data_IF_411071544779
#
_entry.id   IF_411071544779
#
_cell.length_a   1.000
_cell.length_b   1.000
_cell.length_c   1.000
_cell.angle_alpha   90.00
_cell.angle_beta   90.00
_cell.angle_gamma   90.00
#
_symmetry.space_group_name_H-M   'P 1'
#
loop_
_entity.id
_entity.type
_entity.pdbx_description
1 polymer ?
#
# COMPACT_ATOMS: atom_id res chain seq x y z
N UNK A 1 -4.93 -8.96 -16.75
CA UNK A 1 -4.46 -9.63 -17.50
C UNK A 1 -3.82 -11.19 -17.25
N UNK A 2 -4.32 -12.00 -17.21
CA UNK A 2 -4.24 -13.42 -16.87
C UNK A 2 -3.16 -13.85 -18.35
N UNK A 3 -1.98 -14.59 -17.52
CA UNK A 3 -0.64 -14.49 -17.99
C UNK A 3 -0.54 -16.02 -18.50
N UNK A 4 -0.66 -16.56 -19.08
CA UNK A 4 -0.80 -18.15 -19.30
C UNK A 4 0.14 -19.22 -18.98
N UNK A 5 -0.02 -19.50 -17.86
CA UNK A 5 1.19 -20.43 -17.30
C UNK A 5 2.09 -21.04 -18.28
N UNK A 6 3.27 -20.74 -18.08
CA UNK A 6 4.69 -21.33 -18.56
C UNK A 6 4.31 -22.78 -19.08
N UNK A 7 4.37 -23.53 -20.33
CA UNK A 7 4.36 -24.75 -20.59
C UNK A 7 5.32 -25.62 -19.56
N UNK A 8 5.28 -26.82 -19.68
CA UNK A 8 5.98 -27.97 -18.47
C UNK A 8 7.37 -28.54 -19.56
N UNK A 9 8.86 -27.89 -19.06
CA UNK A 9 9.66 -28.61 -20.01
C UNK A 9 9.66 -29.21 -20.18
N UNK A 10 9.59 -30.79 -19.25
CA UNK A 10 10.19 -31.85 -19.36
C UNK A 10 8.54 -32.51 -20.50
N UNK A 11 7.73 -32.08 -20.47
CA UNK A 11 6.40 -32.31 -21.49
C UNK A 11 6.94 -31.56 -22.66
N UNK A 12 7.46 -30.37 -23.05
CA UNK A 12 7.87 -29.95 -24.34
C UNK A 12 8.83 -30.32 -24.81
N UNK A 13 9.53 -30.79 -24.42
CA UNK A 13 10.66 -31.51 -24.53
C UNK A 13 10.46 -32.99 -25.78
N UNK A 14 9.16 -33.11 -25.38
CA UNK A 14 8.61 -34.91 -25.49
C UNK A 14 7.19 -34.19 -26.80
N UNK A 15 7.55 -33.31 -27.02
CA UNK A 15 6.40 -32.22 -27.87
C UNK A 15 5.05 -32.87 -27.29
N UNK A 16 4.79 -32.40 -25.99
CA UNK A 16 3.74 -32.61 -25.48
C UNK A 16 3.35 -31.23 -24.59
N UNK A 17 2.65 -30.27 -25.14
CA UNK A 17 2.31 -29.32 -24.25
C UNK A 17 0.81 -29.86 -23.08
N UNK A 18 1.82 -29.35 -22.29
CA UNK A 18 0.88 -29.01 -20.83
C UNK A 18 1.19 -28.00 -20.28
N UNK A 19 0.51 -27.15 -19.49
CA UNK A 19 0.15 -26.32 -18.53
C UNK A 19 1.46 -26.54 -17.57
N UNK A 20 2.27 -25.80 -16.77
CA UNK A 20 2.89 -25.86 -15.61
C UNK A 20 2.38 -25.52 -14.43
N UNK A 21 2.41 -26.61 -13.73
CA UNK A 21 1.45 -26.31 -12.04
C UNK A 21 2.55 -25.60 -10.82
N UNK A 22 4.17 -26.00 -11.24
CA UNK A 22 4.86 -25.50 -10.31
C UNK A 22 6.43 -24.90 -11.06
N UNK A 23 7.08 -24.01 -10.68
CA UNK A 23 8.58 -24.07 -10.66
C UNK A 23 9.95 -24.89 -10.36
N UNK A 24 10.72 -25.03 -10.47
CA UNK A 24 11.84 -25.39 -10.18
C UNK A 24 13.05 -24.65 -10.33
N UNK A 25 13.47 -23.96 -9.24
CA UNK A 25 14.46 -22.87 -9.30
C UNK A 25 15.69 -23.68 -9.53
N UNK A 26 15.99 -24.81 -9.18
CA UNK A 26 17.78 -25.54 -9.53
C UNK A 26 17.73 -25.43 -10.90
N UNK A 27 16.54 -26.24 -12.03
CA UNK A 27 16.23 -26.54 -12.85
C UNK A 27 15.99 -25.44 -13.90
N UNK A 28 15.23 -24.29 -13.34
CA UNK A 28 15.01 -23.19 -14.14
C UNK A 28 13.80 -23.59 -15.04
N UNK A 29 13.40 -23.99 -14.82
CA UNK A 29 11.90 -25.05 -15.68
C UNK A 29 10.78 -25.04 -15.15
N UNK A 30 9.33 -25.16 -15.97
CA UNK A 30 8.65 -25.61 -15.30
C UNK A 30 7.96 -26.65 -14.98
N UNK A 31 6.92 -27.21 -14.10
CA UNK A 31 6.24 -28.88 -13.97
C UNK A 31 5.07 -28.77 -14.12
N UNK A 32 4.34 -29.52 -15.45
CA UNK A 32 3.27 -30.09 -14.43
C UNK A 32 2.90 -31.19 -13.70
N UNK A 33 1.95 -31.12 -12.84
CA UNK A 33 1.30 -31.97 -11.48
C UNK A 33 2.37 -33.73 -11.54
N UNK A 34 2.04 -34.27 -13.13
CA UNK A 34 2.70 -35.25 -13.03
C UNK A 34 4.19 -35.35 -12.84
N UNK A 35 5.13 -34.45 -13.67
CA UNK A 35 6.53 -34.09 -13.51
C UNK A 35 7.12 -33.42 -12.60
N UNK A 36 6.19 -32.58 -11.73
CA UNK A 36 6.56 -32.53 -9.88
C UNK A 36 6.51 -33.48 -9.15
N UNK A 37 5.45 -34.58 -9.22
CA UNK A 37 5.23 -35.51 -8.61
C UNK A 37 6.95 -36.49 -8.85
N UNK A 38 7.14 -36.61 -9.68
CA UNK A 38 8.21 -37.59 -10.45
C UNK A 38 9.57 -36.68 -9.85
N UNK A 39 9.31 -35.27 -9.94
CA UNK A 39 10.43 -34.26 -9.56
C UNK A 39 10.98 -34.92 -7.73
N UNK A 40 10.16 -34.47 -6.67
CA UNK A 40 10.29 -34.37 -5.68
C UNK A 40 10.19 -35.74 -5.10
N UNK A 41 10.66 -36.50 -5.90
CA UNK A 41 10.43 -38.12 -5.69
C UNK A 41 12.02 -38.67 -6.20
N UNK A 42 12.34 -38.32 -7.17
CA UNK A 42 13.46 -38.56 -7.74
C UNK A 42 14.66 -38.03 -6.69
N UNK A 43 15.98 -39.03 -6.73
CA UNK A 43 16.70 -38.89 -5.85
C UNK A 43 17.69 -37.65 -5.83
N UNK A 44 17.93 -37.05 -7.44
CA UNK A 44 18.82 -36.19 -7.87
C UNK A 44 18.38 -34.87 -7.87
N UNK A 45 16.57 -34.62 -7.36
CA UNK A 45 15.81 -33.41 -7.95
C UNK A 45 14.93 -32.94 -6.61
N UNK A 46 14.48 -34.34 -5.82
CA UNK A 46 14.56 -34.30 -4.08
C UNK A 46 14.36 -33.02 -3.42
N UNK A 47 15.59 -32.67 -3.30
CA UNK A 47 16.17 -31.33 -2.76
C UNK A 47 16.24 -29.73 -3.32
N UNK A 48 15.38 -29.56 -4.35
CA UNK A 48 15.76 -29.10 -5.72
C UNK A 48 14.07 -28.06 -4.47
N UNK A 49 14.19 -26.61 -4.83
CA UNK A 49 13.41 -25.54 -4.05
C UNK A 49 12.24 -25.09 -5.53
N UNK A 50 10.74 -25.82 -4.92
CA UNK A 50 9.76 -25.65 -5.67
C UNK A 50 8.40 -25.12 -5.39
N UNK A 51 8.29 -23.74 -6.36
CA UNK A 51 6.95 -23.30 -5.69
C UNK A 51 5.92 -23.38 -6.92
N UNK A 52 4.78 -23.11 -6.38
CA UNK A 52 3.76 -22.85 -7.38
C UNK A 52 3.87 -21.76 -8.56
N UNK A 53 3.24 -22.19 -9.69
CA UNK A 53 3.88 -21.36 -11.09
C UNK A 53 2.50 -19.82 -10.53
N UNK A 54 1.94 -19.86 -10.10
CA UNK A 54 0.90 -18.51 -9.76
C UNK A 54 1.89 -17.66 -8.63
N UNK A 55 2.23 -18.34 -7.63
CA UNK A 55 3.07 -17.71 -6.72
C UNK A 55 4.77 -17.13 -7.27
N UNK A 56 5.10 -17.87 -8.24
CA UNK A 56 6.78 -17.81 -8.93
C UNK A 56 5.85 -16.53 -9.78
N UNK A 57 4.91 -16.65 -10.72
CA UNK A 57 4.16 -14.74 -11.35
C UNK A 57 4.05 -13.60 -10.64
N UNK A 58 4.43 -13.92 -9.32
CA UNK A 58 4.26 -12.65 -8.55
C UNK A 58 5.40 -12.40 -7.65
N UNK A 59 6.43 -12.90 -7.66
CA UNK A 59 7.58 -12.63 -7.62
C UNK A 59 8.52 -11.52 -8.40
N UNK A 60 8.77 -10.88 -7.48
CA UNK A 60 9.82 -9.34 -7.72
C UNK A 60 10.71 -10.02 -9.04
N UNK A 61 11.08 -9.52 -10.65
CA UNK A 61 12.09 -9.92 -11.33
C UNK A 61 13.09 -10.08 -10.91
N UNK A 62 13.75 -9.42 -9.59
CA UNK A 62 15.08 -8.79 -8.31
C UNK A 62 15.24 -9.70 -7.50
N UNK A 63 14.16 -10.89 -7.49
CA UNK A 63 14.01 -12.06 -7.12
C UNK A 63 14.35 -13.35 -7.78
N UNK A 64 14.14 -13.06 -9.08
CA UNK A 64 14.45 -14.10 -10.19
C UNK A 64 16.26 -14.12 -10.63
N UNK A 65 16.63 -12.78 -10.27
CA UNK A 65 17.84 -12.45 -10.37
C UNK A 65 18.95 -12.71 -9.70
N UNK A 66 18.26 -13.26 -8.60
CA UNK A 66 19.19 -13.63 -7.75
C UNK A 66 20.41 -14.72 -8.10
N UNK A 67 21.47 -14.56 -8.33
CA UNK A 67 22.91 -15.29 -8.78
C UNK A 67 23.23 -15.85 -7.80
N UNK A 68 23.60 -17.11 -7.81
CA UNK A 68 24.14 -17.97 -7.02
C UNK A 68 25.92 -17.92 -7.66
N UNK A 69 26.18 -17.02 -8.18
CA UNK A 69 27.49 -17.25 -8.73
C UNK A 69 28.16 -15.78 -8.82
N UNK A 70 29.69 -15.87 -8.83
CA UNK A 70 30.29 -14.37 -8.72
C UNK A 70 30.42 -13.94 -10.15
N UNK A 71 29.88 -12.98 -10.21
CA UNK A 71 29.64 -11.75 -11.69
C UNK A 71 30.80 -11.87 -12.75
N UNK A 72 31.87 -11.98 -11.16
CA UNK A 72 33.20 -11.51 -11.87
C UNK A 72 34.23 -12.59 -12.25
N UNK A 73 33.61 -14.05 -11.58
CA UNK A 73 34.83 -15.52 -11.48
C UNK A 73 33.90 -16.93 -12.54
N UNK A 74 32.75 -16.54 -12.87
CA UNK A 74 31.57 -17.05 -12.65
C UNK A 74 31.62 -18.81 -11.99
N UNK A 75 32.05 -18.23 -10.47
CA UNK A 75 32.37 -19.41 -9.62
C UNK A 75 30.99 -19.29 -8.67
N UNK A 76 30.36 -20.76 -7.99
CA UNK A 76 29.56 -20.35 -6.92
C UNK A 76 30.00 -19.18 -5.71
N UNK A 77 29.31 -18.84 -5.45
CA UNK A 77 29.43 -18.09 -4.05
C UNK A 77 29.87 -19.13 -2.65
N UNK A 78 30.61 -18.80 -1.84
CA UNK A 78 31.21 -20.13 -1.00
C UNK A 78 31.40 -19.82 0.20
N UNK A 79 31.76 -18.11 0.32
CA UNK A 79 31.84 -17.23 1.96
C UNK A 79 30.94 -15.95 1.36
N UNK A 80 30.64 -15.30 3.04
CA UNK A 80 30.48 -14.03 2.50
C UNK A 80 31.50 -13.28 3.31
N UNK A 81 31.45 -12.21 3.39
CA UNK A 81 32.51 -11.14 3.56
C UNK A 81 32.44 -10.00 4.77
N UNK A 82 32.28 -10.15 5.57
CA UNK A 82 31.48 -8.63 6.68
C UNK A 82 31.85 -8.02 6.47
N UNK A 83 33.55 -7.36 6.18
CA UNK A 83 34.15 -6.07 6.31
C UNK A 83 33.76 -5.46 4.77
N UNK A 84 33.43 -6.21 3.64
CA UNK A 84 32.94 -6.09 2.53
C UNK A 84 31.53 -6.06 2.32
N UNK A 85 30.64 -6.31 2.92
CA UNK A 85 29.56 -6.90 2.83
C UNK A 85 29.22 -7.37 1.45
N UNK A 86 29.81 -8.43 1.09
CA UNK A 86 29.48 -9.35 0.08
C UNK A 86 30.06 -10.81 -0.45
N UNK A 87 29.32 -11.25 -1.17
CA UNK A 87 29.91 -12.80 -0.93
C UNK A 87 30.42 -12.95 -1.78
N UNK A 88 31.09 -13.85 -1.92
CA UNK A 88 32.82 -14.40 -2.17
C UNK A 88 32.49 -15.64 -2.95
N UNK A 89 32.91 -15.76 -4.04
CA UNK A 89 33.66 -17.28 -4.43
C UNK A 89 34.99 -17.25 -4.12
N UNK A 90 35.85 -18.52 -4.41
CA UNK A 90 36.60 -18.86 -4.03
C UNK A 90 38.12 -18.43 -4.64
N UNK A 91 37.95 -17.73 -6.07
CA UNK A 91 38.94 -16.34 -6.08
C UNK A 91 38.87 -15.48 -5.72
N UNK A 92 37.80 -14.62 -5.84
CA UNK A 92 37.43 -13.52 -4.12
C UNK A 92 38.42 -13.73 -3.39
N UNK A 93 38.14 -15.12 -2.60
CA UNK A 93 39.08 -14.84 -1.49
C UNK A 93 40.65 -15.23 -1.28
N UNK A 94 41.10 -15.83 -2.62
CA UNK A 94 42.56 -16.06 -2.95
C UNK A 94 42.88 -14.51 -2.92
N UNK A 95 41.53 -13.12 -4.07
CA UNK A 95 42.45 -12.23 -4.80
C UNK A 95 41.89 -10.99 -3.44
N UNK A 96 40.82 -10.22 -4.11
CA UNK A 96 40.41 -9.06 -3.09
C UNK A 96 40.12 -8.90 -2.04
N UNK A 97 40.07 -10.40 -1.27
CA UNK A 97 39.09 -10.82 0.07
C UNK A 97 40.61 -11.52 0.97
N UNK A 98 41.53 -11.74 0.05
CA UNK A 98 42.69 -12.72 1.01
C UNK A 98 43.46 -12.26 2.36
N UNK A 99 43.35 -10.70 2.64
CA UNK A 99 43.57 -10.10 3.97
C UNK A 99 42.36 -9.79 5.07
N UNK A 100 40.57 -10.25 4.45
CA UNK A 100 39.64 -10.37 5.30
C UNK A 100 39.66 -11.03 6.14
N UNK A 101 39.54 -10.72 7.23
CA UNK A 101 39.51 -11.86 8.79
C UNK A 101 38.20 -12.22 8.81
N UNK A 102 37.36 -11.67 8.66
CA UNK A 102 36.05 -11.88 8.99
C UNK A 102 34.71 -12.20 8.01
N UNK A 103 35.05 -13.11 7.59
CA UNK A 103 34.32 -14.16 6.75
C UNK A 103 33.42 -15.43 6.99
N UNK A 104 32.59 -15.85 6.70
CA UNK A 104 31.41 -17.05 7.14
C UNK A 104 31.35 -17.45 6.14
N UNK A 105 30.95 -18.98 6.15
CA UNK A 105 30.72 -20.02 4.88
C UNK A 105 29.23 -19.56 5.09
N UNK A 106 29.29 -19.65 3.59
CA UNK A 106 28.00 -18.78 2.94
C UNK A 106 26.53 -19.92 3.38
N UNK A 107 27.17 -21.00 3.55
CA UNK A 107 25.93 -22.03 4.00
C UNK A 107 25.22 -22.04 5.34
N UNK A 108 26.53 -21.45 6.38
CA UNK A 108 26.25 -20.83 7.30
C UNK A 108 25.63 -19.56 7.66
N UNK A 109 25.95 -18.88 6.82
CA UNK A 109 24.99 -17.03 7.05
C UNK A 109 23.60 -18.18 6.59
N UNK A 110 23.28 -18.31 5.50
CA UNK A 110 22.19 -19.04 5.48
C UNK A 110 20.87 -19.62 6.17
N UNK A 111 22.08 -20.77 7.09
CA UNK A 111 21.47 -21.63 8.01
C UNK A 111 21.50 -19.99 9.32
N UNK A 112 21.62 -19.60 9.70
CA UNK A 112 21.57 -18.36 10.57
C UNK A 112 20.46 -17.26 10.33
N UNK A 113 20.49 -17.03 9.04
CA UNK A 113 19.27 -16.25 8.71
C UNK A 113 17.99 -17.02 8.37
N UNK A 114 18.05 -18.16 8.43
CA UNK A 114 16.78 -19.30 8.09
C UNK A 114 16.41 -19.45 9.36
N UNK A 115 17.21 -20.09 11.04
CA UNK A 115 17.27 -20.22 12.02
C UNK A 115 16.59 -18.89 13.16
N UNK A 116 17.33 -18.00 12.58
CA UNK A 116 17.13 -16.51 13.34
C UNK A 116 15.63 -16.16 13.03
N UNK A 117 15.08 -15.45 13.82
CA UNK A 117 13.74 -14.91 13.45
C UNK A 117 13.66 -13.88 13.34
N UNK A 118 15.06 -13.53 12.37
CA UNK A 118 14.84 -11.52 12.19
C UNK A 118 14.02 -11.86 11.05
N UNK A 119 13.58 -12.83 9.99
CA UNK A 119 12.71 -12.33 8.70
C UNK A 119 11.22 -11.86 8.95
N UNK A 120 10.85 -13.11 10.67
CA UNK A 120 9.56 -13.03 10.90
C UNK A 120 9.39 -11.95 11.77
N UNK A 121 10.10 -10.91 12.17
CA UNK A 121 10.33 -9.86 12.86
C UNK A 121 10.17 -8.82 12.30
N UNK A 122 10.98 -8.85 11.36
CA UNK A 122 10.75 -7.48 10.05
C UNK A 122 9.58 -7.96 9.65
N UNK A 123 9.13 -8.80 9.00
CA UNK A 123 7.31 -9.50 8.51
C UNK A 123 6.34 -8.66 9.61
N UNK A 124 6.70 -9.20 10.70
CA UNK A 124 5.43 -8.70 11.86
C UNK A 124 5.70 -7.24 11.76
N UNK A 125 6.53 -6.60 11.94
CA UNK A 125 6.96 -5.48 12.23
C UNK A 125 6.25 -4.15 10.58
N UNK A 126 5.99 -5.03 9.93
CA UNK A 126 5.41 -4.40 8.29
C UNK A 126 4.09 -4.44 8.67
N UNK A 127 3.54 -5.62 9.42
CA UNK A 127 2.13 -5.70 8.90
C UNK A 127 1.53 -4.68 10.05
N UNK A 128 2.41 -4.72 10.90
CA UNK A 128 1.70 -3.50 12.17
C UNK A 128 2.15 -2.01 11.25
N UNK A 129 2.83 -2.21 10.76
CA UNK A 129 2.80 -0.35 9.38
C UNK A 129 1.71 -0.43 8.89
N UNK A 130 1.29 -1.61 8.01
CA UNK A 130 0.47 -1.46 7.16
C UNK A 130 -1.01 -1.37 7.96
N UNK A 131 -1.53 -2.39 9.06
CA UNK A 131 -2.32 -2.10 10.20
C UNK A 131 -2.91 -0.28 10.55
N UNK A 132 -1.19 -0.04 11.02
CA UNK A 132 -1.66 1.66 11.31
C UNK A 132 -1.73 2.41 10.87
N UNK A 133 -1.32 2.23 9.09
CA UNK A 133 -1.63 3.51 8.12
C UNK A 133 -2.74 3.16 7.91
N UNK A 134 -3.55 1.62 7.35
CA UNK A 134 -5.06 1.70 7.53
C UNK A 134 -6.07 2.28 8.34
N UNK A 135 -5.47 2.56 9.73
CA UNK A 135 -6.37 2.66 10.88
C UNK A 135 -6.00 4.21 10.74
N UNK A 136 -4.79 4.97 10.44
CA UNK A 136 -4.83 6.85 10.33
C UNK A 136 -5.60 6.98 9.24
N UNK A 137 -5.40 6.49 7.96
CA UNK A 137 -6.72 6.53 6.74
C UNK A 137 -8.01 6.57 6.80
N UNK A 138 -8.35 5.62 7.39
CA UNK A 138 -9.99 5.69 8.01
C UNK A 138 -10.76 7.17 8.96
N UNK A 139 -9.52 7.30 10.11
CA UNK A 139 -9.41 8.45 10.82
C UNK A 139 -9.48 9.62 10.22
N UNK A 140 -8.89 10.15 9.28
CA UNK A 140 -8.72 11.16 8.13
C UNK A 140 -9.90 10.84 7.66
N UNK A 141 -10.47 9.97 6.78
CA UNK A 141 -11.90 9.63 6.15
C UNK A 141 -13.19 10.03 7.26
N UNK A 142 -13.39 9.99 8.45
CA UNK A 142 -13.92 10.14 9.33
C UNK A 142 -13.83 11.70 9.99
N UNK A 143 -12.94 11.98 10.61
CA UNK A 143 -12.59 13.82 10.10
C UNK A 143 -13.12 14.46 9.06
N UNK A 144 -12.88 14.43 7.96
CA UNK A 144 -12.91 15.21 6.72
C UNK A 144 -15.18 15.09 6.84
N UNK A 145 -15.23 13.93 7.35
CA UNK A 145 -16.42 14.12 6.70
C UNK A 145 -17.14 14.94 7.75
N UNK A 146 -16.92 15.00 9.02
CA UNK A 146 -17.34 15.44 10.18
C UNK A 146 -17.21 17.28 9.86
N UNK A 147 -15.99 17.10 9.35
CA UNK A 147 -15.78 18.75 8.86
C UNK A 147 -16.61 19.26 8.15
N UNK A 148 -17.13 18.60 7.18
CA UNK A 148 -17.80 18.65 5.85
C UNK A 148 -19.82 19.05 6.91
N UNK A 149 -20.05 18.13 7.23
CA UNK A 149 -21.29 18.29 8.27
C UNK A 149 -21.02 19.81 9.26
N UNK A 150 -20.00 20.08 10.01
CA UNK A 150 -19.58 20.95 10.89
C UNK A 150 -19.86 22.39 9.69
N UNK A 151 -19.13 22.33 8.47
CA UNK A 151 -19.41 23.57 7.70
C UNK A 151 -20.80 23.62 7.70
N UNK A 152 -21.69 22.53 7.07
CA UNK A 152 -22.67 22.74 6.08
C UNK A 152 -24.00 23.52 7.29
N UNK A 153 -23.65 22.99 8.53
CA UNK A 153 -24.21 23.47 10.16
C UNK A 153 -24.10 24.71 9.90
N UNK A 154 -22.70 25.01 10.19
CA UNK A 154 -22.91 26.53 10.54
C UNK A 154 -22.83 27.90 9.64
N UNK A 155 -22.89 26.98 8.13
CA UNK A 155 -23.29 28.14 7.23
C UNK A 155 -24.74 28.48 7.24
N UNK A 156 -26.06 27.34 7.58
CA UNK A 156 -27.20 27.22 7.75
C UNK A 156 -27.30 28.24 8.92
N UNK A 157 -26.81 27.92 9.96
CA UNK A 157 -27.11 29.44 11.18
C UNK A 157 -26.81 30.75 10.88
N UNK A 158 -26.12 30.66 10.11
CA UNK A 158 -25.57 31.82 9.81
C UNK A 158 -26.26 32.47 8.96
N UNK A 159 -27.14 31.97 7.99
CA UNK A 159 -28.54 31.95 7.34
C UNK A 159 -29.53 32.16 8.24
N UNK A 160 -30.17 31.43 9.23
CA UNK A 160 -30.87 31.62 9.93
C UNK A 160 -30.88 32.62 10.87
N UNK A 161 -29.39 33.44 11.41
CA UNK A 161 -29.38 34.50 12.04
C UNK A 161 -29.60 35.63 11.36
N UNK A 162 -29.23 35.81 10.02
CA UNK A 162 -29.37 36.90 8.80
C UNK A 162 -31.12 36.80 8.59
N UNK A 163 -31.85 35.73 8.38
CA UNK A 163 -33.08 35.76 8.40
C UNK A 163 -34.04 36.24 9.68
N UNK A 164 -33.72 36.03 10.81
CA UNK A 164 -33.93 36.67 12.31
C UNK A 164 -33.39 38.37 12.14
N UNK A 165 -32.52 38.59 11.69
CA UNK A 165 -32.34 40.08 11.98
C UNK A 165 -32.95 41.04 10.55
N UNK A 166 -33.56 40.05 9.38
CA UNK A 166 -34.05 41.03 8.56
C UNK A 166 -35.44 40.83 8.81
N UNK A 167 -36.31 40.01 9.12
CA UNK A 167 -37.37 39.77 9.78
C UNK A 167 -37.58 40.72 10.75
N UNK A 168 -36.71 41.13 11.96
CA UNK A 168 -36.51 41.77 12.95
C UNK A 168 -36.80 43.46 12.73
N UNK A 169 -35.81 44.01 11.92
CA UNK A 169 -35.97 44.92 10.28
C UNK A 169 -37.33 45.03 10.24
N UNK A 170 -37.71 44.34 8.99
CA UNK A 170 -39.20 44.76 8.33
C UNK A 170 -40.13 44.74 9.64
N UNK A 171 -39.84 44.60 10.87
CA UNK A 171 -40.86 44.48 11.31
C UNK A 171 -41.03 46.19 12.82
N UNK A 172 -39.40 46.48 12.49
CA UNK A 172 -39.65 47.84 13.01
C UNK A 172 -40.16 48.79 11.80
N UNK A 173 -39.50 48.58 10.97
CA UNK A 173 -39.65 49.38 9.59
C UNK A 173 -41.55 49.63 9.74
N UNK A 174 -42.33 48.55 9.54
CA UNK A 174 -43.57 48.36 9.67
C UNK A 174 -44.11 49.16 10.81
N UNK A 175 -43.79 49.22 12.19
CA UNK A 175 -44.35 49.99 13.47
C UNK A 175 -43.97 51.57 13.11
N UNK A 176 -42.53 51.74 12.87
CA UNK A 176 -42.24 53.22 12.19
C UNK A 176 -43.24 53.80 11.25
N UNK A 177 -43.42 53.18 10.02
CA UNK A 177 -44.51 53.78 9.34
C UNK A 177 -46.09 54.27 9.41
N UNK A 178 -46.04 52.64 10.35
CA UNK A 178 -47.69 52.92 11.05
C UNK A 178 -47.78 54.01 11.93
N UNK A 179 -46.40 54.19 12.88
CA UNK A 179 -46.51 55.47 13.60
C UNK A 179 -46.86 56.89 12.75
N UNK A 180 -45.99 56.83 11.68
CA UNK A 180 -46.04 57.71 10.59
C UNK A 180 -47.11 58.16 10.08
N UNK A 181 -47.99 57.46 9.77
CA UNK A 181 -49.16 57.26 9.47
C UNK A 181 -50.60 57.84 10.28
N UNK A 182 -50.20 57.85 11.67
CA UNK A 182 -51.06 58.09 12.49
C UNK A 182 -51.03 59.60 12.98
N UNK A 183 -49.80 59.86 12.88
CA UNK A 183 -49.23 61.01 13.11
C UNK A 183 -50.00 62.03 12.13
N UNK A 184 -49.70 61.51 10.58
CA UNK A 184 -50.32 62.40 9.60
C UNK A 184 -51.51 62.69 9.56
N UNK A 185 -52.30 61.33 9.92
CA UNK A 185 -53.71 61.18 9.72
C UNK A 185 -54.04 63.07 10.51
N UNK A 186 -53.42 62.32 12.53
CA UNK A 186 -53.97 63.21 13.40
C UNK A 186 -54.05 64.74 12.97
N UNK A 187 -52.37 65.20 12.51
CA UNK A 187 -52.34 66.54 12.18
C UNK A 187 -53.42 67.00 11.57
N UNK A 188 -53.62 65.98 9.93
CA UNK A 188 -54.81 66.40 8.94
C UNK A 188 -56.11 66.65 9.55
N UNK A 189 -56.48 65.46 10.52
CA UNK A 189 -58.09 65.77 11.46
C UNK A 189 -57.44 67.34 11.99
N UNK A 190 -56.21 67.79 12.94
CA UNK A 190 -56.13 69.06 13.88
C UNK A 190 -56.90 70.11 12.39
N UNK A 191 -55.85 70.18 11.89
CA UNK A 191 -55.95 71.26 10.45
C UNK A 191 -57.41 71.19 9.91
N UNK A 192 -58.16 70.41 9.40
CA UNK A 192 -59.45 69.94 9.17
C UNK A 192 -60.30 70.79 10.66
N UNK A 193 -60.44 70.43 11.47
CA UNK A 193 -60.81 71.43 12.33
C UNK A 193 -60.77 72.67 13.09
N UNK A 194 -59.69 73.63 12.65
CA UNK A 194 -59.01 74.32 12.66
C UNK A 194 -59.34 75.58 11.23
N UNK A 195 -60.11 74.83 10.18
CA UNK A 195 -60.93 75.51 9.26
C UNK A 195 -62.09 75.69 9.17
N UNK A 196 -63.07 74.97 10.31
CA UNK A 196 -64.25 74.96 10.70
C UNK A 196 -64.57 76.00 11.55
N UNK A 197 -63.90 76.97 12.39
CA UNK A 197 -63.76 77.71 13.68
C UNK A 197 -64.24 79.24 12.91
#
# INVERSE_FOLDING_TARGET
MEGESPACGICDSRHISKPSTAWCFECNEGLCEECKEHHILNKASKSHGIIPVNEFQKLPVSVLQIEDFCKSHGERYQAYCHKHECSCCTKCLIGDHKNCKDLTDINDVICNIKSSNMLLEIEKSMREVVENLQRIKMNRAENLSSLKIYRVTIENEIQTVRQKINEHFNRLERELLKELQTIENDERKKSAKFWHL
#
